data_IF_542242543457
#
_entry.id   IF_542242543457
#
_cell.length_a   1.000
_cell.length_b   1.000
_cell.length_c   1.000
_cell.angle_alpha   90.00
_cell.angle_beta   90.00
_cell.angle_gamma   90.00
#
_symmetry.space_group_name_H-M   'P 1'
#
loop_
_entity.id
_entity.type
_entity.pdbx_description
1 polymer ?
#
# COMPACT_ATOMS: atom_id res chain seq x y z
N UNK A 1 7.46 5.15 10.65
CA UNK A 1 6.52 4.47 10.02
C UNK A 1 5.08 3.72 10.31
N UNK A 2 4.67 4.59 11.63
CA UNK A 2 3.52 4.54 11.94
C UNK A 2 2.51 5.08 10.84
N UNK A 3 2.65 6.12 9.91
CA UNK A 3 1.76 6.57 8.73
C UNK A 3 2.02 6.09 7.51
N UNK A 4 2.86 5.24 7.36
CA UNK A 4 3.13 4.08 6.28
C UNK A 4 2.06 3.21 6.44
N UNK A 5 2.27 2.28 7.68
CA UNK A 5 1.85 1.22 7.76
C UNK A 5 -0.28 1.50 8.30
N UNK A 6 -0.13 2.57 8.80
CA UNK A 6 -1.90 2.64 9.18
C UNK A 6 -2.16 3.25 7.77
N UNK A 7 -1.51 4.02 7.09
CA UNK A 7 -2.22 4.17 5.16
C UNK A 7 -2.75 3.00 4.27
N UNK A 8 -1.88 1.67 4.88
CA UNK A 8 -2.13 0.74 4.49
C UNK A 8 -3.32 -0.13 4.93
N UNK A 9 -3.29 -0.03 6.09
CA UNK A 9 -4.27 -0.80 6.78
C UNK A 9 -5.48 -0.11 6.35
N UNK A 10 -5.71 1.27 6.22
CA UNK A 10 -6.68 1.98 5.93
C UNK A 10 -7.32 1.94 4.82
N UNK A 11 -6.39 2.02 3.91
CA UNK A 11 -6.29 1.66 2.04
C UNK A 11 -6.83 0.23 1.96
N UNK A 12 -6.45 -0.90 2.36
CA UNK A 12 -6.98 -1.99 2.23
C UNK A 12 -8.53 -1.82 2.72
N UNK A 13 -8.63 -1.77 3.74
CA UNK A 13 -10.55 -1.70 4.30
C UNK A 13 -11.17 -0.63 3.88
N UNK A 14 -10.73 0.49 3.99
CA UNK A 14 -11.78 1.43 3.26
C UNK A 14 -11.63 2.10 1.75
N UNK A 15 -10.63 1.57 1.48
CA UNK A 15 -10.22 1.95 -0.65
C UNK A 15 -10.75 0.44 -0.96
N UNK A 16 -9.81 -0.67 -1.29
CA UNK A 16 -9.93 -2.35 -1.82
C UNK A 16 -11.20 -3.00 -1.44
N UNK A 17 -11.20 -2.81 0.37
CA UNK A 17 -12.15 -3.37 0.54
C UNK A 17 -13.48 -3.44 0.65
N UNK A 18 -13.98 -2.29 0.92
CA UNK A 18 -15.30 -1.35 0.89
C UNK A 18 -15.49 -1.30 -0.51
N UNK A 19 -14.54 -1.31 -1.49
CA UNK A 19 -14.86 -1.18 -3.06
C UNK A 19 -15.43 -2.74 -3.70
N UNK A 20 -14.91 -3.61 -3.06
CA UNK A 20 -14.89 -4.95 -3.62
C UNK A 20 -16.61 -5.41 -2.82
N UNK A 21 -16.84 -5.02 -1.97
CA UNK A 21 -18.24 -5.11 -0.96
C UNK A 21 -19.29 -4.08 -1.36
N UNK A 22 -19.23 -3.05 -2.59
CA UNK A 22 -20.04 -2.12 -2.93
C UNK A 22 -21.04 -2.72 -3.78
N UNK A 23 -22.41 -2.21 -2.99
CA UNK A 23 -23.84 -2.92 -3.76
C UNK A 23 -24.51 -1.85 -4.44
N UNK A 24 -23.61 -0.23 -4.71
CA UNK A 24 -24.44 0.75 -4.95
C UNK A 24 -23.38 1.81 -5.32
N UNK A 25 -24.12 2.58 -6.18
CA UNK A 25 -22.96 4.17 -6.68
C UNK A 25 -22.24 4.53 -5.35
N UNK A 26 -23.56 4.91 -4.56
CA UNK A 26 -22.92 5.67 -3.41
C UNK A 26 -21.64 5.07 -2.88
N UNK A 27 -21.97 3.68 -1.96
CA UNK A 27 -20.92 2.68 -1.91
C UNK A 27 -19.65 3.05 -2.21
N UNK A 28 -19.65 3.10 -3.87
CA UNK A 28 -18.30 2.50 -4.77
C UNK A 28 -17.17 4.31 -4.49
N UNK A 29 -18.52 5.67 -4.71
CA UNK A 29 -18.15 6.91 -4.61
C UNK A 29 -17.47 7.25 -3.06
N UNK A 30 -17.84 6.46 -2.10
CA UNK A 30 -17.41 6.43 -0.87
C UNK A 30 -15.80 5.72 -0.94
N UNK A 31 -15.74 4.70 -1.10
CA UNK A 31 -14.72 4.06 -1.00
C UNK A 31 -13.30 4.41 -2.05
N UNK A 32 -13.99 5.17 -3.44
CA UNK A 32 -13.17 5.77 -4.43
C UNK A 32 -12.22 7.10 -3.94
N UNK A 33 -13.07 7.87 -3.15
CA UNK A 33 -13.23 8.77 -2.51
C UNK A 33 -12.11 8.68 -1.13
N UNK A 34 -12.02 7.48 -0.20
CA UNK A 34 -11.57 7.11 0.91
C UNK A 34 -9.78 6.84 0.96
N UNK A 35 -10.18 5.85 -0.48
CA UNK A 35 -8.84 5.20 -1.60
C UNK A 35 -7.94 6.26 -1.75
N UNK A 36 -8.49 7.30 -2.51
CA UNK A 36 -7.63 8.40 -2.78
C UNK A 36 -6.97 8.79 -1.73
N UNK A 37 -7.74 9.24 -0.75
CA UNK A 37 -7.56 10.52 0.07
C UNK A 37 -5.94 9.84 1.04
N UNK A 38 -6.23 8.90 0.70
CA UNK A 38 -5.06 7.90 1.95
C UNK A 38 -3.77 7.48 1.07
N UNK A 39 -4.02 7.62 -0.43
CA UNK A 39 -2.84 7.52 -1.10
C UNK A 39 -1.32 9.17 -1.31
N UNK A 40 -1.79 10.31 -0.95
CA UNK A 40 -0.92 11.01 -0.59
C UNK A 40 -0.45 11.08 1.17
N UNK A 41 -1.34 10.37 2.01
CA UNK A 41 -0.44 10.27 3.19
C UNK A 41 0.49 9.10 3.50
N UNK A 42 -0.40 7.64 2.79
CA UNK A 42 0.62 7.01 2.39
C UNK A 42 2.11 7.28 2.22
N UNK A 43 2.09 8.10 0.50
CA UNK A 43 2.81 7.83 0.01
C UNK A 43 4.00 9.15 0.57
N UNK A 44 3.59 10.17 0.87
CA UNK A 44 4.01 11.56 1.85
C UNK A 44 5.17 10.79 2.88
N UNK A 45 4.21 10.30 4.10
CA UNK A 45 5.31 9.51 5.00
C UNK A 45 6.39 8.39 4.57
N UNK A 46 5.76 7.86 3.13
CA UNK A 46 7.14 7.12 2.89
C UNK A 46 7.84 7.89 2.41
N UNK A 47 7.76 8.78 1.50
CA UNK A 47 8.95 9.51 1.39
C UNK A 47 9.34 10.44 1.76
N UNK A 48 9.14 11.02 3.52
CA UNK A 48 9.57 11.47 4.14
C UNK A 48 10.50 10.67 4.93
N UNK A 49 10.37 9.39 5.27
CA UNK A 49 11.07 8.33 5.95
C UNK A 49 12.33 8.27 4.89
N UNK A 50 12.18 7.80 3.78
CA UNK A 50 13.24 7.87 2.87
C UNK A 50 14.31 8.89 2.56
N UNK A 51 13.63 9.92 2.44
CA UNK A 51 14.34 11.29 2.64
C UNK A 51 15.33 11.66 3.75
N UNK A 52 14.79 11.30 5.07
CA UNK A 52 15.56 11.13 5.95
C UNK A 52 16.57 10.29 6.32
N UNK A 53 16.30 9.27 5.29
CA UNK A 53 17.07 7.89 5.72
C UNK A 53 18.38 7.50 4.50
N UNK A 54 18.71 8.58 3.13
CA UNK A 54 19.85 8.33 2.30
C UNK A 54 19.98 9.53 2.27
N UNK A 55 21.30 9.63 2.04
CA UNK A 55 21.89 10.61 1.71
C UNK A 55 22.01 11.23 0.77
N UNK A 56 22.11 12.66 0.49
CA UNK A 56 21.68 13.38 -0.91
C UNK A 56 22.79 13.09 -1.88
N UNK A 57 23.56 12.46 -1.67
CA UNK A 57 24.72 11.98 -3.13
C UNK A 57 24.05 10.65 -3.84
N UNK A 58 23.28 9.81 -2.79
CA UNK A 58 22.91 8.61 -3.69
C UNK A 58 21.33 8.39 -3.90
N UNK A 59 20.98 9.83 -3.15
CA UNK A 59 19.53 9.89 -3.18
C UNK A 59 18.19 9.31 -4.87
N UNK A 60 19.21 9.55 -5.69
CA UNK A 60 18.67 9.47 -6.94
C UNK A 60 18.71 7.87 -7.55
N UNK A 61 19.80 7.48 -7.22
CA UNK A 61 19.99 5.82 -7.57
C UNK A 61 18.82 5.47 -6.68
N UNK A 62 19.07 5.46 -5.56
CA UNK A 62 17.82 4.74 -4.47
C UNK A 62 16.66 5.07 -5.03
N UNK A 63 16.18 6.17 -4.81
CA UNK A 63 14.63 6.15 -5.67
C UNK A 63 14.41 5.28 -6.88
N UNK A 64 15.36 5.49 -7.95
CA UNK A 64 15.04 4.94 -9.04
C UNK A 64 14.90 3.69 -9.26
N UNK A 65 16.06 2.64 -8.11
CA UNK A 65 15.76 1.77 -7.81
C UNK A 65 14.26 1.09 -7.28
N UNK A 66 14.12 1.87 -6.53
CA UNK A 66 13.15 1.71 -5.85
C UNK A 66 11.63 1.69 -6.86
N UNK A 67 11.39 2.57 -7.50
CA UNK A 67 10.64 3.07 -8.87
C UNK A 67 10.20 1.99 -9.61
N UNK A 68 11.03 1.30 -9.92
CA UNK A 68 11.14 0.35 -11.22
C UNK A 68 10.79 -0.70 -9.99
N UNK A 69 11.25 -1.57 -9.21
CA UNK A 69 10.58 -2.39 -8.37
C UNK A 69 9.23 -1.89 -8.15
N UNK A 70 8.93 -1.35 -8.46
CA UNK A 70 7.62 -0.92 -7.75
C UNK A 70 7.03 -1.06 -9.10
N UNK A 71 7.24 -0.43 -10.08
CA UNK A 71 6.37 -0.90 -11.58
C UNK A 71 6.39 -1.80 -11.57
N UNK A 72 7.55 -2.71 -11.72
CA UNK A 72 7.44 -4.46 -12.24
C UNK A 72 6.33 -4.83 -11.24
N UNK A 73 6.01 -4.42 -10.32
CA UNK A 73 4.70 -5.41 -9.92
C UNK A 73 3.48 -4.96 -10.20
N UNK A 74 3.13 -4.07 -11.22
CA UNK A 74 2.08 -3.93 -11.81
C UNK A 74 2.28 -5.00 -12.88
N UNK A 75 3.00 -5.17 -13.91
CA UNK A 75 2.29 -6.16 -14.90
C UNK A 75 2.31 -7.87 -14.17
N UNK A 76 3.13 -7.73 -13.56
CA UNK A 76 3.32 -9.37 -12.71
C UNK A 76 1.36 -9.27 -12.18
N UNK A 77 1.53 -8.36 -11.26
CA UNK A 77 -0.32 -8.41 -10.70
C UNK A 77 -1.40 -8.43 -11.74
N UNK A 78 -1.21 -7.55 -12.98
CA UNK A 78 -2.11 -7.85 -13.91
C UNK A 78 -2.24 -9.22 -14.88
N UNK A 79 -0.78 -9.73 -15.14
CA UNK A 79 -0.59 -11.02 -15.46
C UNK A 79 -1.44 -12.49 -14.54
N UNK A 80 -1.15 -12.04 -13.08
CA UNK A 80 -2.20 -12.22 -12.34
C UNK A 80 -3.56 -12.78 -12.55
N UNK A 81 -3.96 -11.17 -12.41
CA UNK A 81 -5.39 -10.96 -11.75
C UNK A 81 -6.38 -11.14 -12.99
N UNK A 82 -5.75 -11.14 -14.49
CA UNK A 82 -6.63 -11.07 -15.67
C UNK A 82 -7.25 -12.53 -15.85
N UNK A 83 -6.49 -13.56 -15.31
CA UNK A 83 -6.52 -14.85 -15.76
C UNK A 83 -7.32 -15.36 -14.47
N UNK A 84 -7.27 -14.89 -13.23
CA UNK A 84 -7.67 -15.20 -12.39
C UNK A 84 -9.03 -14.83 -11.80
N UNK A 85 -9.41 -13.73 -12.63
CA UNK A 85 -10.88 -12.81 -12.30
C UNK A 85 -11.51 -13.42 -13.78
N UNK A 86 -10.50 -14.03 -14.68
CA UNK A 86 -11.76 -14.21 -16.44
C UNK A 86 -12.19 -16.36 -15.92
N UNK A 87 -11.03 -16.50 -15.34
CA UNK A 87 -10.87 -18.20 -15.15
C UNK A 87 -11.83 -19.16 -13.95
N UNK A 88 -11.73 -17.91 -12.90
CA UNK A 88 -11.79 -19.05 -11.64
C UNK A 88 -12.71 -17.95 -10.80
N UNK A 89 -12.58 -16.52 -10.67
CA UNK A 89 -13.45 -16.13 -9.45
C UNK A 89 -14.57 -15.47 -10.50
N UNK A 90 -14.35 -15.09 -11.33
CA UNK A 90 -15.64 -14.54 -12.21
C UNK A 90 -17.09 -15.87 -12.47
N UNK A 91 -16.42 -16.99 -12.90
CA UNK A 91 -17.48 -18.09 -13.33
C UNK A 91 -17.75 -19.11 -12.07
N UNK A 92 -17.02 -18.61 -10.92
CA UNK A 92 -17.38 -19.35 -9.82
C UNK A 92 -18.80 -18.54 -9.05
N UNK A 93 -18.22 -17.71 -9.13
CA UNK A 93 -19.94 -16.42 -8.52
C UNK A 93 -20.65 -16.12 -9.74
N UNK A 94 -20.91 -16.47 -10.84
CA UNK A 94 -22.05 -16.83 -11.50
C UNK A 94 -22.96 -17.38 -10.79
N UNK A 95 -24.43 -17.47 -11.35
CA UNK A 95 -25.48 -18.25 -11.05
C UNK A 95 -25.26 -19.31 -11.19
N UNK A 96 -25.28 -20.56 -9.73
CA UNK A 96 -25.02 -21.86 -10.05
C UNK A 96 -23.69 -21.96 -9.48
N UNK A 97 -22.83 -21.30 -9.41
CA UNK A 97 -21.28 -21.53 -8.95
C UNK A 97 -20.65 -21.98 -7.79
N UNK A 98 -19.52 -22.06 -7.70
CA UNK A 98 -19.06 -23.06 -6.50
C UNK A 98 -18.87 -21.83 -5.30
N UNK A 99 -19.05 -20.61 -5.46
CA UNK A 99 -18.62 -19.51 -4.40
C UNK A 99 -20.13 -18.95 -4.34
N UNK A 100 -21.19 -18.85 -4.79
CA UNK A 100 -22.53 -18.59 -4.88
C UNK A 100 -23.04 -18.62 -3.12
N UNK A 101 -22.48 -19.72 -2.65
CA UNK A 101 -23.00 -20.42 -1.55
C UNK A 101 -22.55 -19.26 -0.21
N UNK A 102 -20.91 -19.25 -0.45
CA UNK A 102 -19.86 -18.97 0.76
C UNK A 102 -20.34 -17.34 0.62
N UNK A 103 -19.72 -16.65 -0.96
CA UNK A 103 -19.14 -15.30 -1.08
C UNK A 103 -20.71 -14.73 -1.29
N UNK A 104 -21.34 -15.28 -2.13
CA UNK A 104 -22.63 -14.19 -2.93
C UNK A 104 -23.54 -13.25 -2.14
N UNK A 105 -23.67 -13.98 -0.67
CA UNK A 105 -24.34 -12.77 0.32
C UNK A 105 -23.54 -11.80 0.63
N UNK A 106 -22.22 -12.20 0.61
CA UNK A 106 -20.72 -10.54 0.65
C UNK A 106 -20.36 -10.10 -0.45
N UNK A 107 -20.44 -10.06 -1.53
CA UNK A 107 -19.85 -9.62 -2.81
C UNK A 107 -21.17 -9.48 -3.96
N UNK A 108 -22.05 -10.71 -3.64
CA UNK A 108 -23.37 -10.70 -5.05
C UNK A 108 -22.99 -12.24 -5.68
N UNK A 109 -23.96 -12.18 -6.87
CA UNK A 109 -23.96 -13.09 -7.82
C UNK A 109 -23.80 -12.68 -9.39
N UNK A 110 -23.33 -13.09 -9.89
CA UNK A 110 -23.78 -12.48 -11.19
C UNK A 110 -21.86 -11.34 -11.66
N UNK A 111 -22.69 -10.91 -12.43
CA UNK A 111 -21.39 -9.86 -13.58
C UNK A 111 -20.61 -9.08 -12.64
N UNK A 112 -19.45 -9.01 -12.33
CA UNK A 112 -18.56 -8.26 -11.56
C UNK A 112 -18.35 -8.88 -9.60
N UNK A 113 -19.49 -9.73 -10.03
CA UNK A 113 -19.34 -10.22 -8.30
C UNK A 113 -17.70 -10.97 -7.86
N UNK A 114 -17.18 -11.96 -8.74
CA UNK A 114 -15.99 -12.17 -8.61
C UNK A 114 -14.86 -11.68 -8.50
N UNK A 115 -14.68 -9.93 -9.41
CA UNK A 115 -13.75 -9.23 -9.20
C UNK A 115 -14.36 -8.41 -7.84
N UNK A 116 -15.32 -8.36 -7.34
CA UNK A 116 -15.74 -7.17 -5.69
C UNK A 116 -15.17 -8.22 -4.86
N UNK A 117 -14.93 -9.70 -4.89
CA UNK A 117 -14.64 -10.58 -3.88
C UNK A 117 -12.60 -10.67 -4.21
N UNK A 118 -12.06 -10.47 -5.32
CA UNK A 118 -10.83 -10.16 -5.35
C UNK A 118 -10.41 -9.08 -5.01
N UNK A 119 -11.28 -7.88 -5.12
CA UNK A 119 -10.77 -6.44 -4.12
C UNK A 119 -11.01 -6.50 -2.51
N UNK A 120 -11.70 -7.44 -2.03
CA UNK A 120 -12.03 -7.40 -0.72
C UNK A 120 -11.02 -8.63 -0.34
N UNK A 121 -10.55 -9.50 -0.78
CA UNK A 121 -9.20 -10.15 -1.06
C UNK A 121 -7.65 -9.79 -0.84
N UNK A 122 -7.84 -8.89 -1.58
CA UNK A 122 -6.85 -7.84 -1.96
C UNK A 122 -6.39 -6.77 -0.80
N UNK A 123 -7.87 -6.37 -0.32
CA UNK A 123 -7.46 -5.24 0.66
C UNK A 123 -7.80 -6.00 1.98
N UNK A 124 -7.43 -6.90 2.63
CA UNK A 124 -7.50 -7.68 3.46
C UNK A 124 -6.35 -8.11 3.73
N UNK A 125 -5.80 -8.50 2.71
CA UNK A 125 -4.07 -9.52 2.33
C UNK A 125 -3.23 -7.52 2.68
N UNK A 126 -3.66 -6.53 2.19
CA UNK A 126 -2.50 -5.48 2.21
C UNK A 126 -2.98 -5.24 3.95
N UNK A 127 -4.13 -5.33 4.48
CA UNK A 127 -4.35 -4.87 5.64
C UNK A 127 -3.22 -5.97 6.87
N UNK A 128 -3.50 -6.96 6.12
CA UNK A 128 -2.84 -8.13 6.80
C UNK A 128 -1.27 -8.20 6.66
N UNK A 129 -0.91 -7.67 5.77
CA UNK A 129 1.08 -7.58 5.87
C UNK A 129 1.36 -6.51 6.36
N UNK A 130 0.17 -5.30 6.48
CA UNK A 130 0.80 -4.11 7.51
C UNK A 130 0.67 -4.63 9.10
N UNK A 131 -0.72 -4.87 9.72
CA UNK A 131 -0.32 -5.87 10.64
C UNK A 131 0.68 -6.50 11.07
N UNK A 132 1.14 -7.13 10.24
CA UNK A 132 2.22 -8.02 10.25
C UNK A 132 3.70 -7.59 10.59
N UNK A 133 3.90 -6.37 9.70
CA UNK A 133 4.50 -5.58 9.65
C UNK A 133 4.98 -4.57 10.80
N UNK A 134 3.79 -4.58 11.79
CA UNK A 134 3.92 -3.74 12.89
C UNK A 134 4.23 -4.82 14.15
N UNK A 135 4.25 -6.10 13.74
CA UNK A 135 4.85 -7.30 14.92
C UNK A 135 6.30 -7.03 14.53
N UNK A 136 7.06 -6.88 13.41
CA UNK A 136 8.34 -7.25 13.16
C UNK A 136 9.13 -5.86 13.81
N UNK A 137 9.79 -6.30 14.60
CA UNK A 137 10.89 -5.17 15.84
C UNK A 137 11.84 -4.40 14.86
N UNK A 138 12.49 -5.40 13.68
CA UNK A 138 13.24 -4.31 12.46
C UNK A 138 11.93 -3.19 11.80
N UNK A 139 11.31 -3.51 11.83
CA UNK A 139 9.95 -2.51 10.61
C UNK A 139 9.63 -1.75 11.50
N UNK A 140 9.03 -2.13 12.64
CA UNK A 140 8.40 -1.01 13.91
C UNK A 140 9.24 -0.09 13.91
N UNK A 141 10.64 -0.26 14.74
CA UNK A 141 11.76 0.73 14.87
C UNK A 141 12.97 0.82 13.73
N UNK A 142 12.38 0.84 12.53
CA UNK A 142 13.27 1.15 11.27
C UNK A 142 13.84 2.45 11.45
N UNK A 143 12.86 3.28 11.93
CA UNK A 143 13.42 4.86 12.08
C UNK A 143 14.48 5.07 13.17
N UNK A 144 14.39 4.45 14.06
CA UNK A 144 15.14 4.59 14.91
C UNK A 144 16.33 3.87 15.00
N UNK A 145 16.26 2.75 14.25
CA UNK A 145 17.76 1.76 14.10
C UNK A 145 18.30 2.16 13.16
N UNK A 146 18.08 3.07 11.73
CA UNK A 146 18.83 3.60 10.75
C UNK A 146 18.74 5.41 11.56
N UNK A 147 19.69 5.23 11.26
CA UNK A 147 19.66 7.00 11.55
C UNK A 147 19.79 7.89 10.54
N UNK A 148 19.00 9.26 11.00
CA UNK A 148 18.95 9.94 9.57
C UNK A 148 20.59 10.17 9.35
N UNK A 149 20.29 10.87 8.05
CA UNK A 149 21.49 11.76 7.25
C UNK A 149 21.81 12.84 8.24
N UNK A 150 22.59 13.43 8.67
CA UNK A 150 23.26 14.21 9.23
C UNK A 150 23.71 15.16 7.98
N UNK A 151 22.35 16.03 7.64
CA UNK A 151 22.93 17.32 6.52
C UNK A 151 23.05 18.44 7.26
N UNK A 152 24.25 19.08 6.92
CA UNK A 152 24.72 20.47 6.88
C UNK A 152 25.02 20.72 8.83
N UNK A 153 24.05 20.19 9.67
CA UNK A 153 23.80 21.47 10.67
C UNK A 153 25.41 20.82 11.69
N UNK A 154 25.95 19.85 11.63
CA UNK A 154 27.01 19.23 12.10
C UNK A 154 28.69 20.08 11.50
N UNK A 155 28.71 20.06 9.97
CA UNK A 155 29.60 20.76 9.40
C UNK A 155 29.57 22.07 9.74
N UNK A 156 28.45 23.44 9.83
CA UNK A 156 28.49 24.52 10.21
C UNK A 156 28.33 24.56 11.61
N UNK A 157 28.09 23.96 12.67
CA UNK A 157 29.00 23.88 13.94
C UNK A 157 30.53 23.59 14.19
N UNK A 158 30.96 22.59 13.42
CA UNK A 158 32.25 22.46 13.52
C UNK A 158 32.91 23.55 12.99
N UNK A 159 32.46 24.60 11.72
CA UNK A 159 33.21 25.22 11.32
C UNK A 159 32.84 27.12 12.21
N UNK A 160 32.16 26.30 12.85
CA UNK A 160 31.81 27.79 14.14
C UNK A 160 32.48 27.63 15.58
N UNK A 161 33.14 26.51 15.41
CA UNK A 161 33.78 26.05 16.57
C UNK A 161 35.01 25.85 16.61
N UNK A 162 35.99 26.55 15.20
CA UNK A 162 37.21 26.95 15.15
C UNK A 162 37.34 28.74 15.05
N UNK A 163 38.18 28.66 16.09
CA UNK A 163 38.32 30.35 16.00
C UNK A 163 39.92 30.62 15.07
N UNK A 164 38.93 31.81 14.35
CA UNK A 164 39.76 32.06 13.44
C UNK A 164 41.39 32.61 14.05
N UNK A 165 42.25 31.78 13.93
CA UNK A 165 43.86 31.58 14.41
C UNK A 165 44.63 33.07 13.03
#
# INVERSE_FOLDING_TARGET
>A
VNGVLFGMVLGGLLGATLMGLGQSLPVWMAAAFLGSLIGPILNGSNQAIWQAKVSPDIQGKVFSARRMIAWLANPVAMLLAGPAADRFFTPALMPGGSLTNTFGPLVGVGPGAGMGLMLVLAGLAEAAIALTAYTLPFIRHAERLIPDHQGADDENSSREAVPAS
#
